data_IF_920267532822
#
_entry.id   IF_920267532822
#
_cell.length_a   1.000
_cell.length_b   1.000
_cell.length_c   1.000
_cell.angle_alpha   90.00
_cell.angle_beta   90.00
_cell.angle_gamma   90.00
#
_symmetry.space_group_name_H-M   'P 1'
#
loop_
_entity.id
_entity.type
_entity.pdbx_description
1 polymer ?
#
# COMPACT_ATOMS: atom_id res chain seq x y z
N UNK A 1 61.00 -49.12 4.76
CA UNK A 1 59.95 -48.55 5.13
C UNK A 1 59.58 -47.02 5.83
N UNK A 2 58.99 -46.30 5.03
CA UNK A 2 58.40 -44.85 4.86
C UNK A 2 57.09 -44.58 5.55
N UNK A 3 57.01 -44.40 6.69
CA UNK A 3 56.01 -43.78 8.02
C UNK A 3 55.28 -42.79 7.15
N UNK A 4 54.11 -42.57 6.73
CA UNK A 4 53.33 -41.63 6.24
C UNK A 4 52.63 -41.06 7.85
N UNK A 5 52.61 -39.80 8.21
CA UNK A 5 52.12 -39.51 9.20
C UNK A 5 50.64 -38.67 8.85
N UNK A 6 49.46 -39.08 9.02
CA UNK A 6 48.58 -38.21 8.74
C UNK A 6 48.11 -37.39 9.88
N UNK A 7 48.43 -35.77 9.42
CA UNK A 7 47.86 -34.65 10.52
C UNK A 7 46.14 -34.79 9.69
N UNK A 8 45.64 -35.04 10.91
CA UNK A 8 44.04 -34.50 11.20
C UNK A 8 43.77 -33.27 11.75
N UNK A 9 43.49 -32.15 10.63
CA UNK A 9 43.30 -30.76 10.80
C UNK A 9 41.67 -30.64 11.46
N UNK A 10 41.80 -30.66 12.38
CA UNK A 10 40.17 -30.82 13.40
C UNK A 10 39.78 -28.96 12.62
N UNK A 11 38.84 -28.87 12.01
CA UNK A 11 38.05 -27.48 11.79
C UNK A 11 37.01 -27.41 12.84
N UNK A 12 37.23 -26.65 13.30
CA UNK A 12 36.18 -26.19 14.60
C UNK A 12 35.03 -25.09 13.88
N UNK A 13 34.04 -25.49 13.33
CA UNK A 13 33.21 -24.74 12.79
C UNK A 13 32.19 -23.87 13.89
N UNK A 14 33.06 -22.31 14.22
CA UNK A 14 32.39 -21.45 15.16
C UNK A 14 30.89 -21.18 14.38
N UNK A 15 29.82 -21.93 15.11
CA UNK A 15 28.41 -21.33 14.60
C UNK A 15 28.16 -19.93 15.36
N UNK A 16 28.18 -19.05 14.29
CA UNK A 16 27.51 -17.63 14.83
C UNK A 16 26.26 -17.86 15.49
N UNK A 17 25.23 -18.15 16.20
CA UNK A 17 24.44 -18.21 16.14
C UNK A 17 23.97 -16.45 16.43
N UNK A 18 23.61 -15.73 15.11
CA UNK A 18 22.69 -14.35 15.48
C UNK A 18 21.22 -14.52 16.32
N UNK A 19 21.20 -14.65 16.83
CA UNK A 19 19.91 -14.15 18.43
C UNK A 19 19.22 -13.22 17.35
N UNK A 20 18.98 -13.16 16.29
CA UNK A 20 17.57 -12.69 15.78
C UNK A 20 16.60 -12.37 16.65
N UNK A 21 16.14 -11.44 16.98
CA UNK A 21 15.03 -10.54 17.87
C UNK A 21 13.71 -11.26 17.20
N UNK A 22 13.27 -12.31 17.50
CA UNK A 22 11.73 -12.78 17.19
C UNK A 22 11.00 -11.88 17.28
N UNK A 23 10.49 -11.10 16.08
CA UNK A 23 9.15 -10.41 15.99
C UNK A 23 8.04 -11.64 16.78
N UNK A 24 7.42 -10.97 17.51
CA UNK A 24 6.01 -11.66 17.80
C UNK A 24 4.76 -10.91 16.58
N UNK A 25 4.10 -12.43 16.43
CA UNK A 25 3.14 -12.06 15.23
C UNK A 25 1.84 -12.33 15.71
N UNK A 26 0.54 -11.50 16.04
CA UNK A 26 -0.35 -11.58 16.78
C UNK A 26 -0.96 -12.93 16.06
N UNK A 27 -1.81 -13.82 17.22
CA UNK A 27 -2.70 -14.98 16.72
C UNK A 27 -4.45 -14.52 16.12
N UNK A 28 -4.87 -15.10 15.18
CA UNK A 28 -6.55 -14.52 14.92
C UNK A 28 -7.20 -14.29 15.91
N UNK A 29 -7.62 -12.90 15.80
CA UNK A 29 -8.39 -12.19 17.24
C UNK A 29 -7.77 -12.35 18.36
N UNK A 30 -6.54 -12.27 18.60
CA UNK A 30 -6.09 -11.93 19.83
C UNK A 30 -4.59 -10.98 19.45
N UNK A 31 -4.47 -10.19 19.56
CA UNK A 31 -3.31 -9.50 19.35
C UNK A 31 -2.69 -8.98 20.81
N UNK A 32 -1.71 -9.59 21.41
CA UNK A 32 -1.10 -8.74 22.65
C UNK A 32 -0.23 -7.36 22.62
N UNK A 33 -1.10 -7.18 23.61
CA UNK A 33 -0.29 -5.48 24.06
C UNK A 33 0.96 -5.91 25.04
N UNK A 34 1.60 -5.00 25.35
CA UNK A 34 2.46 -4.69 26.09
C UNK A 34 2.58 -3.49 26.99
N UNK A 35 3.16 -3.38 28.00
CA UNK A 35 3.09 -1.69 28.52
C UNK A 35 3.91 -1.26 27.71
N UNK A 36 3.83 0.34 27.24
CA UNK A 36 4.78 1.00 26.76
C UNK A 36 5.86 1.08 27.29
N UNK A 37 6.69 1.05 28.63
CA UNK A 37 7.96 1.36 29.07
C UNK A 37 8.70 -0.31 28.55
N UNK A 38 7.69 -1.48 28.64
CA UNK A 38 8.51 -2.50 28.21
C UNK A 38 8.62 -2.60 26.67
N UNK A 39 8.36 -1.77 26.19
CA UNK A 39 8.74 -1.55 24.47
C UNK A 39 9.48 -0.75 24.83
N UNK A 40 10.16 -0.32 25.51
CA UNK A 40 11.32 1.12 25.18
C UNK A 40 10.63 2.41 25.26
N UNK A 41 9.66 3.02 25.62
CA UNK A 41 8.63 3.93 25.63
C UNK A 41 8.23 4.89 26.70
N UNK A 42 8.63 5.50 27.14
CA UNK A 42 8.42 6.84 27.84
C UNK A 42 6.92 6.81 27.34
N UNK A 43 6.21 6.00 28.75
CA UNK A 43 4.39 5.61 28.41
C UNK A 43 4.16 7.67 28.61
N UNK A 44 4.38 8.97 29.54
CA UNK A 44 3.65 10.00 29.23
C UNK A 44 3.83 10.80 27.67
N UNK A 45 5.11 10.20 27.36
CA UNK A 45 5.24 11.40 25.87
C UNK A 45 4.32 10.30 24.39
N UNK A 46 4.03 8.89 24.96
CA UNK A 46 3.74 8.01 23.98
C UNK A 46 2.12 8.47 24.04
N UNK A 47 1.50 8.26 25.58
CA UNK A 47 0.26 9.07 25.62
C UNK A 47 0.10 10.66 25.34
N UNK A 48 0.92 10.70 24.97
CA UNK A 48 0.50 12.77 24.32
C UNK A 48 0.76 12.46 23.01
N UNK A 49 1.49 11.88 22.38
CA UNK A 49 1.20 11.25 20.77
C UNK A 49 -0.03 10.43 20.73
N UNK A 50 -0.91 10.15 21.70
CA UNK A 50 -1.87 8.90 21.49
C UNK A 50 -3.44 10.08 21.51
N UNK A 51 -3.05 11.31 22.19
CA UNK A 51 -4.10 12.51 23.05
C UNK A 51 -4.02 13.22 21.47
N UNK A 52 -3.06 13.44 20.83
CA UNK A 52 -2.77 14.42 19.64
C UNK A 52 -3.22 13.55 18.33
N UNK A 53 -3.22 12.05 18.36
CA UNK A 53 -4.01 11.20 17.48
C UNK A 53 -5.80 11.65 17.42
N UNK A 54 -6.21 11.57 18.78
CA UNK A 54 -7.47 12.10 18.96
C UNK A 54 -8.19 13.51 18.87
N UNK A 55 -7.08 14.75 19.03
CA UNK A 55 -7.79 15.75 18.88
C UNK A 55 -7.41 16.41 17.53
N UNK A 56 -6.95 15.41 16.91
CA UNK A 56 -6.29 15.56 15.25
C UNK A 56 -7.16 15.05 14.24
N UNK A 57 -8.82 14.83 14.30
CA UNK A 57 -9.60 13.85 13.53
C UNK A 57 -9.37 14.37 12.31
N UNK A 58 -9.66 13.80 11.35
CA UNK A 58 -9.79 14.18 9.42
C UNK A 58 -10.76 15.39 10.06
N UNK A 59 -10.78 16.64 9.29
CA UNK A 59 -12.15 17.67 9.31
C UNK A 59 -13.57 17.33 7.92
N UNK A 60 -12.63 16.43 7.09
CA UNK A 60 -14.05 16.37 6.45
C UNK A 60 -15.18 15.39 6.59
N UNK A 61 -16.25 15.13 6.08
CA UNK A 61 -17.69 14.66 6.17
C UNK A 61 -17.51 13.55 6.59
N UNK A 62 -18.14 12.82 7.71
CA UNK A 62 -17.99 11.45 8.15
C UNK A 62 -19.19 10.53 7.30
N UNK A 63 -20.40 11.25 6.60
CA UNK A 63 -20.50 11.13 5.00
C UNK A 63 -19.43 10.92 4.02
N UNK A 64 -18.86 9.65 3.96
CA UNK A 64 -17.64 10.10 2.82
C UNK A 64 -17.79 10.22 1.43
N UNK A 65 -19.33 9.76 1.20
CA UNK A 65 -19.97 10.12 -0.56
C UNK A 65 -19.60 11.83 -0.38
N UNK A 66 -20.12 12.48 0.52
CA UNK A 66 -19.95 13.67 0.75
C UNK A 66 -18.74 14.55 0.66
N UNK A 67 -17.90 13.91 1.41
CA UNK A 67 -16.25 14.27 1.64
C UNK A 67 -15.86 14.36 0.13
N UNK A 68 -16.03 12.88 -0.50
CA UNK A 68 -15.47 12.98 -1.67
C UNK A 68 -15.63 14.07 -2.97
N UNK A 69 -16.94 14.23 -3.07
CA UNK A 69 -17.62 15.14 -3.64
C UNK A 69 -17.10 16.58 -3.60
N UNK A 70 -17.16 16.48 -2.15
CA UNK A 70 -16.20 18.28 -1.85
C UNK A 70 -14.41 18.23 -2.26
N UNK A 71 -14.31 17.31 -2.13
CA UNK A 71 -12.91 17.32 -1.95
C UNK A 71 -11.97 17.58 -3.58
N UNK A 72 -12.97 16.57 -4.33
CA UNK A 72 -12.97 16.38 -6.11
C UNK A 72 -13.78 17.35 -6.80
N UNK A 73 -14.60 17.73 -6.28
CA UNK A 73 -15.60 18.94 -7.80
C UNK A 73 -14.96 19.69 -8.67
N UNK A 74 -13.31 19.90 -8.45
CA UNK A 74 -13.03 20.48 -9.51
C UNK A 74 -12.57 19.86 -10.94
N UNK A 75 -12.96 18.40 -10.21
CA UNK A 75 -12.33 17.37 -11.79
C UNK A 75 -13.59 17.28 -12.80
N UNK A 76 -13.64 17.35 -14.03
CA UNK A 76 -14.75 17.05 -14.95
C UNK A 76 -15.11 15.77 -14.84
N UNK A 77 -16.68 15.83 -14.84
CA UNK A 77 -17.35 14.58 -14.67
C UNK A 77 -17.06 13.56 -13.36
N UNK A 78 -16.39 13.96 -12.48
CA UNK A 78 -16.33 13.35 -11.31
C UNK A 78 -17.76 12.55 -10.96
N UNK A 79 -17.49 11.46 -10.65
CA UNK A 79 -18.71 10.48 -10.02
C UNK A 79 -18.33 9.14 -9.02
N UNK A 80 -19.03 9.39 -8.07
CA UNK A 80 -18.92 8.39 -7.49
C UNK A 80 -19.83 6.90 -7.12
N UNK A 81 -18.54 6.51 -8.10
CA UNK A 81 -19.30 5.50 -9.27
C UNK A 81 -18.85 3.64 -8.09
N UNK A 82 -18.11 3.41 -7.46
CA UNK A 82 -17.81 2.67 -6.55
C UNK A 82 -18.29 3.21 -4.83
N UNK A 83 -18.81 1.71 -4.26
CA UNK A 83 -19.62 1.99 -2.53
C UNK A 83 -18.68 3.33 -2.42
N UNK A 84 -19.34 3.59 -0.90
CA UNK A 84 -18.47 4.26 0.11
C UNK A 84 -19.51 4.31 1.29
N UNK A 85 -19.09 4.35 2.17
CA UNK A 85 -19.70 4.49 3.86
C UNK A 85 -19.33 5.30 4.66
N UNK A 86 -20.34 5.59 5.55
CA UNK A 86 -20.21 6.34 6.77
C UNK A 86 -19.03 6.17 7.53
N UNK A 87 -17.97 6.88 7.77
CA UNK A 87 -16.77 6.69 8.26
C UNK A 87 -16.40 6.63 10.36
N UNK A 88 -15.86 6.16 10.37
CA UNK A 88 -15.78 6.29 12.54
C UNK A 88 -15.17 7.54 12.51
N UNK A 89 -14.77 7.76 13.94
CA UNK A 89 -13.76 8.88 14.63
C UNK A 89 -12.39 8.04 14.18
N UNK A 90 -11.47 9.34 14.58
CA UNK A 90 -10.01 9.02 14.54
C UNK A 90 -9.49 7.04 15.75
N UNK A 91 -9.03 6.65 15.09
CA UNK A 91 -8.40 5.21 15.37
C UNK A 91 -7.14 5.05 15.05
N UNK A 92 -6.60 3.96 16.06
CA UNK A 92 -5.00 3.38 15.10
C UNK A 92 -4.56 2.62 16.07
N UNK A 93 -3.47 2.55 15.90
CA UNK A 93 -2.51 1.46 17.01
C UNK A 93 -1.07 2.27 16.40
N UNK A 94 -0.07 1.36 17.50
CA UNK A 94 1.18 2.03 17.54
C UNK A 94 1.76 0.59 18.00
N UNK A 95 2.67 0.27 16.99
CA UNK A 95 3.07 -1.77 17.43
C UNK A 95 4.60 -1.18 17.62
N UNK A 96 4.97 -2.07 18.23
CA UNK A 96 6.75 -2.38 18.99
C UNK A 96 6.76 -3.40 18.92
N UNK A 97 7.77 -3.96 18.47
CA UNK A 97 8.76 -5.27 18.30
C UNK A 97 7.31 -6.62 17.90
N UNK A 98 6.13 -6.12 17.33
CA UNK A 98 4.98 -7.13 16.96
C UNK A 98 3.78 -6.50 18.03
N UNK A 99 4.26 -5.93 19.40
CA UNK A 99 3.02 -6.15 19.98
C UNK A 99 2.19 -5.02 20.24
N UNK A 100 1.12 -4.48 20.52
CA UNK A 100 0.36 -3.50 20.55
C UNK A 100 1.38 -2.46 22.14
N UNK A 101 1.70 -1.05 22.08
CA UNK A 101 2.52 -0.48 22.29
C UNK A 101 1.41 0.92 23.33
N UNK A 102 0.57 1.40 21.96
CA UNK A 102 -0.86 1.84 22.47
C UNK A 102 -1.90 1.64 21.16
N UNK A 103 -3.27 2.23 21.92
CA UNK A 103 -4.29 2.11 20.80
C UNK A 103 -5.41 3.24 20.86
N UNK A 104 -6.41 3.56 20.34
CA UNK A 104 -7.34 4.34 20.44
C UNK A 104 -8.08 4.06 19.05
N UNK A 105 -9.72 4.71 19.77
CA UNK A 105 -10.88 4.95 19.02
C UNK A 105 -11.33 2.93 18.87
N UNK A 106 -12.58 3.03 17.65
CA UNK A 106 -12.88 1.73 17.36
C UNK A 106 -12.05 0.93 16.47
N UNK A 107 -11.34 0.02 16.64
CA UNK A 107 -10.27 -1.28 15.66
C UNK A 107 -10.84 -2.04 15.08
N UNK A 108 -12.10 -2.20 15.66
CA UNK A 108 -12.45 -3.17 14.32
C UNK A 108 -14.08 -3.10 13.35
N UNK A 109 -13.71 -1.42 13.59
CA UNK A 109 -15.09 -1.27 12.44
C UNK A 109 -13.98 -1.47 11.22
N UNK A 110 -14.82 -1.69 10.10
CA UNK A 110 -14.32 -1.93 9.10
C UNK A 110 -14.91 -0.48 8.06
N UNK A 111 -14.04 0.34 7.46
CA UNK A 111 -13.59 1.47 6.92
C UNK A 111 -13.28 1.29 5.84
N UNK A 112 -13.64 2.40 4.96
CA UNK A 112 -12.29 2.40 3.84
C UNK A 112 -11.26 2.98 3.71
N UNK A 113 -10.69 2.33 2.92
CA UNK A 113 -9.01 2.64 3.19
C UNK A 113 -8.60 3.52 2.32
N UNK A 114 -8.93 3.95 1.44
CA UNK A 114 -8.86 4.97 0.18
C UNK A 114 -7.60 3.75 -0.66
N UNK A 115 -6.58 5.48 -0.58
CA UNK A 115 -5.32 5.02 -1.65
C UNK A 115 -4.39 3.98 -0.57
N UNK A 116 -4.82 3.77 0.39
CA UNK A 116 -3.84 2.74 1.08
C UNK A 116 -4.01 1.24 0.34
N UNK A 117 -4.87 1.08 -0.48
CA UNK A 117 -5.96 0.08 -1.36
C UNK A 117 -4.26 -0.04 -2.11
N UNK A 118 -4.11 0.88 -2.85
CA UNK A 118 -2.62 0.74 -3.76
C UNK A 118 -1.70 -0.07 -3.72
N UNK A 119 -1.33 0.14 -2.23
CA UNK A 119 -0.35 -0.53 -1.26
C UNK A 119 -1.04 -2.67 -1.29
N UNK A 120 -1.62 -2.62 -1.37
CA UNK A 120 -2.36 -4.36 -1.45
C UNK A 120 -2.05 -4.49 -3.18
N UNK A 121 -2.76 -3.65 -3.84
CA UNK A 121 -2.31 -3.36 -5.46
C UNK A 121 -1.24 -4.53 -5.82
N UNK A 122 -0.11 -2.92 -5.58
CA UNK A 122 1.28 -3.58 -5.43
C UNK A 122 1.44 -4.82 -4.94
N UNK A 123 1.05 -5.60 -3.79
CA UNK A 123 1.46 -6.66 -3.19
C UNK A 123 1.08 -7.92 -4.16
N UNK A 124 -0.50 -7.54 -5.30
CA UNK A 124 -0.84 -8.67 -5.77
C UNK A 124 0.31 -8.62 -6.98
N UNK A 125 0.72 -7.39 -7.30
CA UNK A 125 1.51 -7.09 -8.80
C UNK A 125 2.81 -8.52 -8.30
N UNK A 126 3.65 -8.09 -7.06
CA UNK A 126 4.83 -8.81 -6.63
C UNK A 126 4.38 -10.53 -6.28
N UNK A 127 3.35 -10.58 -5.62
CA UNK A 127 2.60 -12.14 -5.89
C UNK A 127 2.93 -12.40 -7.35
N UNK A 128 1.96 -12.08 -8.25
CA UNK A 128 2.52 -12.04 -9.84
C UNK A 128 3.54 -12.83 -10.47
N UNK A 129 4.83 -11.78 -9.60
CA UNK A 129 6.02 -12.02 -10.34
C UNK A 129 6.76 -12.68 -9.32
N UNK A 130 6.52 -13.28 -8.09
CA UNK A 130 6.81 -14.29 -7.31
C UNK A 130 6.24 -15.31 -7.73
N UNK A 131 5.12 -15.77 -8.30
CA UNK A 131 4.40 -16.73 -8.97
C UNK A 131 5.12 -17.10 -10.46
N UNK A 132 5.86 -16.37 -10.83
CA UNK A 132 6.20 -16.53 -12.40
C UNK A 132 5.10 -16.16 -13.43
N UNK A 133 3.73 -15.56 -13.22
CA UNK A 133 2.85 -15.21 -14.08
C UNK A 133 3.40 -14.03 -15.12
N UNK A 134 4.28 -12.94 -14.23
CA UNK A 134 4.80 -11.94 -14.56
C UNK A 134 6.25 -12.25 -14.82
N UNK A 135 7.22 -12.07 -15.77
CA UNK A 135 8.88 -12.54 -15.89
C UNK A 135 9.32 -11.50 -15.38
N UNK A 136 8.98 -10.04 -15.60
CA UNK A 136 9.70 -8.90 -14.92
C UNK A 136 9.15 -7.72 -15.08
N UNK A 137 8.95 -7.31 -13.96
CA UNK A 137 8.71 -5.51 -14.08
C UNK A 137 8.52 -4.71 -14.87
N UNK A 138 10.43 -5.03 -16.02
CA UNK A 138 10.67 -4.14 -17.14
C UNK A 138 9.45 -4.73 -18.38
N UNK A 139 8.89 -5.97 -18.13
CA UNK A 139 7.88 -6.43 -19.71
C UNK A 139 6.93 -5.39 -19.88
N UNK A 140 6.56 -5.05 -21.27
CA UNK A 140 5.47 -4.63 -21.00
C UNK A 140 4.33 -5.45 -20.96
N UNK A 141 3.18 -4.61 -20.50
CA UNK A 141 1.90 -4.76 -20.37
C UNK A 141 1.01 -5.40 -21.25
N UNK A 142 1.67 -4.87 -22.38
CA UNK A 142 0.59 -5.51 -23.98
C UNK A 142 0.98 -7.09 -23.90
N UNK A 143 2.10 -7.76 -23.84
CA UNK A 143 2.79 -8.88 -23.84
C UNK A 143 2.05 -9.80 -22.98
N UNK A 144 1.11 -9.48 -21.93
CA UNK A 144 0.57 -9.87 -21.04
C UNK A 144 -1.24 -10.06 -21.13
N UNK A 145 -2.21 -8.40 -22.16
CA UNK A 145 -3.20 -7.96 -21.76
C UNK A 145 -3.54 -7.24 -23.27
N UNK A 146 -3.79 -8.52 -23.88
CA UNK A 146 -4.50 -8.66 -25.51
C UNK A 146 -5.71 -8.00 -26.04
N UNK A 147 -6.27 -7.24 -25.22
CA UNK A 147 -8.00 -6.85 -25.96
C UNK A 147 -8.11 -5.62 -26.22
N UNK A 148 -6.87 -4.77 -26.23
CA UNK A 148 -6.86 -3.36 -26.38
C UNK A 148 -6.41 -2.69 -25.37
N UNK A 149 -6.40 -2.68 -24.58
CA UNK A 149 -6.51 -2.05 -23.84
C UNK A 149 -5.08 -1.55 -23.99
N UNK A 150 -3.90 -1.88 -24.01
CA UNK A 150 -3.08 -1.23 -24.42
C UNK A 150 -2.53 -1.37 -25.98
N UNK A 151 -2.99 -1.23 -26.82
CA UNK A 151 -2.84 -0.89 -28.63
C UNK A 151 -2.25 0.86 -28.53
N UNK A 152 -1.82 0.95 -29.75
CA UNK A 152 -1.15 2.37 -29.94
C UNK A 152 -0.09 2.20 -30.16
N UNK A 153 0.52 3.22 -30.31
CA UNK A 153 2.26 3.69 -30.26
C UNK A 153 2.47 3.70 -29.58
N UNK A 154 1.67 4.80 -28.23
CA UNK A 154 1.82 4.71 -26.96
C UNK A 154 1.93 3.84 -25.91
N UNK A 155 0.60 3.53 -25.50
CA UNK A 155 0.13 2.34 -25.04
C UNK A 155 0.76 1.33 -24.81
N UNK A 156 1.33 0.69 -25.90
CA UNK A 156 2.26 -0.57 -26.14
C UNK A 156 3.68 -0.31 -25.79
N UNK A 157 3.96 0.60 -24.88
CA UNK A 157 4.56 0.75 -24.47
C UNK A 157 5.59 0.58 -22.97
N UNK A 158 4.05 0.38 -21.99
CA UNK A 158 3.59 0.64 -21.13
C UNK A 158 4.54 -0.60 -20.31
N UNK A 159 5.25 -0.44 -19.22
CA UNK A 159 5.70 -1.76 -18.68
C UNK A 159 4.79 -1.62 -17.35
N UNK A 160 5.28 -2.85 -16.42
CA UNK A 160 4.47 -2.69 -15.48
C UNK A 160 5.47 -1.99 -14.02
N UNK A 161 6.64 -2.16 -14.40
CA UNK A 161 7.37 -0.40 -13.77
C UNK A 161 6.53 0.47 -13.70
N UNK A 162 5.99 1.03 -14.81
CA UNK A 162 5.73 2.46 -15.04
C UNK A 162 4.12 2.14 -14.68
N UNK A 163 3.06 1.06 -14.60
CA UNK A 163 2.11 1.43 -13.67
C UNK A 163 2.58 1.87 -12.50
N UNK A 164 3.36 0.69 -11.82
CA UNK A 164 3.51 0.39 -10.54
C UNK A 164 4.18 1.63 -9.88
N UNK A 165 4.98 2.63 -10.60
CA UNK A 165 5.32 3.95 -10.06
C UNK A 165 4.58 4.83 -10.60
N UNK A 166 3.24 4.80 -11.05
CA UNK A 166 2.38 5.64 -11.67
C UNK A 166 3.17 6.26 -12.85
N UNK A 167 4.10 6.10 -13.51
CA UNK A 167 4.89 7.40 -14.95
C UNK A 167 4.47 6.60 -16.06
N UNK A 168 3.35 5.58 -16.38
CA UNK A 168 2.78 4.94 -17.30
C UNK A 168 2.48 6.31 -18.45
N UNK A 169 1.63 7.11 -18.25
CA UNK A 169 0.88 8.26 -18.65
C UNK A 169 -0.12 7.36 -19.68
N UNK A 170 -0.47 6.19 -19.30
CA UNK A 170 -1.21 5.77 -20.09
C UNK A 170 -2.84 6.41 -20.22
N UNK A 171 -3.34 6.56 -21.60
CA UNK A 171 -4.22 7.70 -21.92
C UNK A 171 -5.74 6.03 -22.72
N UNK A 172 -6.13 6.37 -22.46
CA UNK A 172 -7.60 6.05 -22.79
C UNK A 172 -8.98 6.58 -21.81
N UNK A 173 -9.92 5.23 -21.75
CA UNK A 173 -11.06 5.82 -20.76
C UNK A 173 -11.71 3.91 -20.05
N UNK A 174 -11.24 3.65 -19.03
CA UNK A 174 -11.51 2.86 -18.68
C UNK A 174 -13.00 2.64 -17.16
N UNK A 175 -13.69 2.05 -17.20
CA UNK A 175 -14.70 2.18 -16.92
C UNK A 175 -15.87 2.96 -16.39
N UNK A 176 -15.68 4.29 -17.68
CA UNK A 176 -16.42 5.05 -18.05
C UNK A 176 -15.60 6.50 -17.44
N UNK A 177 -14.29 5.97 -16.85
CA UNK A 177 -13.48 7.42 -16.20
C UNK A 177 -12.32 7.40 -17.42
N UNK A 178 -12.38 8.68 -17.88
CA UNK A 178 -10.77 9.08 -18.66
C UNK A 178 -9.90 9.48 -17.91
N UNK A 179 -8.51 9.10 -18.55
CA UNK A 179 -6.96 9.20 -17.61
C UNK A 179 -7.23 10.83 -17.27
N UNK A 180 -7.45 11.55 -18.14
CA UNK A 180 -7.10 13.05 -18.42
C UNK A 180 -7.73 13.78 -17.66
N UNK A 181 -9.72 13.18 -16.99
CA UNK A 181 -10.17 13.55 -16.36
C UNK A 181 -9.81 13.60 -14.74
N UNK A 182 -9.30 12.71 -14.82
CA UNK A 182 -8.51 12.37 -13.47
C UNK A 182 -7.77 13.57 -12.94
N UNK A 183 -7.61 13.98 -11.75
CA UNK A 183 -6.49 15.02 -11.35
C UNK A 183 -6.20 15.64 -12.44
N UNK A 184 -6.82 17.05 -13.65
CA UNK A 184 -6.24 17.36 -14.11
C UNK A 184 -5.57 18.28 -14.01
N UNK A 185 -4.77 18.94 -14.37
CA UNK A 185 -3.66 20.40 -14.21
C UNK A 185 -5.03 21.53 -13.93
N UNK A 186 -4.31 22.20 -12.99
CA UNK A 186 -4.95 23.32 -12.19
C UNK A 186 -5.23 24.41 -13.32
N UNK A 187 -4.28 24.42 -14.30
CA UNK A 187 -4.71 25.11 -15.86
C UNK A 187 -4.78 24.99 -16.86
N UNK A 188 -5.55 25.63 -17.60
CA UNK A 188 -6.27 24.42 -19.00
C UNK A 188 -7.94 24.63 -19.23
N UNK A 189 -8.29 23.77 -19.85
CA UNK A 189 -10.09 23.26 -20.37
C UNK A 189 -9.80 22.57 -20.86
N UNK A 190 -10.79 21.65 -20.88
CA UNK A 190 -11.18 20.24 -21.15
C UNK A 190 -10.57 19.67 -22.85
N UNK A 191 -10.63 20.75 -23.39
CA UNK A 191 -9.19 20.42 -24.94
C UNK A 191 -7.91 20.45 -24.51
N UNK A 192 -7.29 21.48 -23.35
CA UNK A 192 -6.04 21.26 -23.52
C UNK A 192 -5.45 19.85 -22.57
N UNK A 193 -6.81 19.16 -21.38
CA UNK A 193 -6.40 17.68 -20.69
C UNK A 193 -6.67 16.87 -21.79
N UNK A 194 -7.70 16.98 -22.30
CA UNK A 194 -7.71 16.06 -23.15
C UNK A 194 -7.04 15.84 -24.64
N UNK A 195 -6.30 16.69 -25.18
CA UNK A 195 -5.36 16.85 -26.35
C UNK A 195 -4.04 16.70 -25.95
N UNK A 196 -3.70 16.83 -24.82
CA UNK A 196 -2.49 16.68 -24.06
C UNK A 196 -1.33 16.17 -24.92
N UNK A 197 0.12 16.68 -25.04
CA UNK A 197 0.89 15.99 -24.98
C UNK A 197 1.70 14.28 -24.21
N UNK A 198 1.48 13.47 -24.64
CA UNK A 198 1.42 12.64 -23.54
C UNK A 198 3.16 12.08 -23.21
N UNK A 199 3.40 12.17 -21.66
CA UNK A 199 4.76 11.99 -21.46
C UNK A 199 5.15 10.39 -22.05
N UNK A 200 6.59 10.35 -22.23
CA UNK A 200 6.67 9.07 -22.55
C UNK A 200 6.93 8.03 -21.33
N UNK A 201 6.60 6.83 -21.14
CA UNK A 201 6.33 5.99 -20.19
C UNK A 201 7.64 6.13 -19.65
N UNK A 202 7.28 5.97 -18.15
CA UNK A 202 8.76 6.10 -16.92
C UNK A 202 9.33 7.47 -17.56
N UNK A 203 9.13 8.09 -17.42
CA UNK A 203 9.63 9.97 -17.05
C UNK A 203 9.21 10.16 -16.49
N UNK A 204 7.79 10.57 -16.65
CA UNK A 204 7.42 11.28 -15.47
C UNK A 204 6.13 10.53 -14.74
N UNK A 205 6.39 11.11 -12.68
CA UNK A 205 5.02 10.26 -12.19
C UNK A 205 4.12 11.03 -12.03
N UNK A 206 2.60 10.61 -12.73
CA UNK A 206 1.72 11.44 -12.00
C UNK A 206 0.66 10.57 -11.52
N UNK A 207 0.31 11.08 -10.40
CA UNK A 207 -0.47 10.40 -9.67
C UNK A 207 -2.17 10.22 -10.14
N UNK A 208 -2.88 9.18 -10.19
CA UNK A 208 -3.86 9.01 -12.03
C UNK A 208 -4.68 7.90 -11.10
N UNK A 209 -6.14 8.34 -10.56
CA UNK A 209 -6.67 6.74 -9.94
C UNK A 209 -6.93 5.58 -11.34
N UNK A 210 -7.25 6.23 -12.18
CA UNK A 210 -7.58 5.42 -13.54
C UNK A 210 -6.90 4.78 -14.16
N UNK A 211 -5.59 4.91 -13.87
CA UNK A 211 -4.36 4.31 -14.33
C UNK A 211 -3.80 3.49 -13.57
N UNK A 212 -3.80 3.51 -11.92
CA UNK A 212 -4.07 2.27 -11.32
C UNK A 212 -5.29 1.12 -11.38
N UNK A 213 -6.05 1.79 -11.61
CA UNK A 213 -7.44 1.10 -11.82
C UNK A 213 -6.66 -0.24 -13.31
N UNK A 214 -6.31 0.52 -14.64
CA UNK A 214 -5.72 0.21 -15.37
C UNK A 214 -4.47 -1.15 -14.72
N UNK A 215 -3.72 -0.77 -13.76
CA UNK A 215 -3.14 -2.05 -13.53
C UNK A 215 -3.86 -2.96 -12.12
N UNK A 216 -4.99 -2.69 -11.94
CA UNK A 216 -5.68 -3.61 -11.20
C UNK A 216 -6.18 -4.56 -12.26
N UNK A 217 -6.98 -3.65 -13.37
CA UNK A 217 -7.53 -4.97 -14.42
C UNK A 217 -6.68 -5.60 -15.41
N UNK A 218 -5.17 -5.61 -15.05
CA UNK A 218 -3.96 -6.41 -16.06
C UNK A 218 -3.65 -7.28 -15.23
N UNK A 219 -3.81 -7.05 -14.02
CA UNK A 219 -3.37 -7.98 -13.10
C UNK A 219 -4.64 -9.09 -13.17
N UNK A 220 -5.93 -8.44 -13.36
CA UNK A 220 -7.06 -9.50 -13.36
C UNK A 220 -6.81 -10.47 -14.15
N UNK A 221 -6.60 -9.74 -15.39
CA UNK A 221 -6.17 -10.86 -16.83
C UNK A 221 -5.13 -11.63 -16.40
N UNK A 222 -3.84 -10.90 -15.61
CA UNK A 222 -2.55 -12.03 -15.62
C UNK A 222 -3.08 -13.24 -14.44
N UNK A 223 -3.40 -12.97 -13.18
CA UNK A 223 -3.86 -13.81 -12.36
C UNK A 223 -5.26 -14.69 -12.73
N UNK A 224 -6.08 -14.35 -13.80
CA UNK A 224 -7.30 -14.84 -14.07
C UNK A 224 -8.03 -15.71 -13.57
N UNK A 225 -8.17 -14.47 -12.06
CA UNK A 225 -9.24 -14.76 -10.77
C UNK A 225 -9.40 -13.64 -10.33
N UNK A 226 -10.40 -12.96 -9.65
CA UNK A 226 -10.77 -12.02 -8.85
C UNK A 226 -9.57 -11.53 -7.87
N UNK A 227 -9.18 -10.48 -7.81
CA UNK A 227 -8.24 -10.12 -6.67
C UNK A 227 -8.46 -10.11 -5.55
N UNK A 228 -9.74 -9.91 -4.80
CA UNK A 228 -9.55 -10.12 -3.60
C UNK A 228 -9.91 -11.59 -3.08
N UNK A 229 -10.27 -12.65 -4.13
CA UNK A 229 -9.59 -13.85 -4.13
C UNK A 229 -8.11 -14.29 -3.60
N UNK A 230 -7.31 -13.62 -4.59
CA UNK A 230 -6.19 -13.75 -4.51
C UNK A 230 -5.37 -12.99 -3.20
N UNK A 231 -5.47 -11.78 -2.78
CA UNK A 231 -5.61 -11.43 -1.54
C UNK A 231 -5.42 -12.41 -0.51
N UNK A 232 -7.02 -13.12 -0.22
CA UNK A 232 -7.48 -13.35 0.52
C UNK A 232 -6.87 -15.00 0.59
N UNK A 233 -6.58 -15.66 -0.22
CA UNK A 233 -5.70 -16.87 -0.13
C UNK A 233 -3.90 -16.70 0.05
N UNK A 234 -3.59 -15.58 -0.48
CA UNK A 234 -2.05 -15.41 -0.30
C UNK A 234 -1.39 -14.50 0.99
N UNK A 235 -2.55 -13.76 1.20
CA UNK A 235 -2.12 -12.57 2.14
C UNK A 235 -2.86 -12.55 3.64
N UNK A 236 -4.77 -12.83 3.63
CA UNK A 236 -5.41 -12.09 4.52
C UNK A 236 -5.34 -13.49 5.56
N UNK A 237 -5.65 -14.36 4.63
CA UNK A 237 -5.68 -15.79 5.42
C UNK A 237 -4.70 -16.58 6.10
N UNK A 238 -3.72 -16.39 5.65
CA UNK A 238 -2.59 -16.66 5.95
C UNK A 238 -1.66 -15.62 7.17
N UNK A 239 -2.15 -14.31 7.20
CA UNK A 239 -1.90 -12.92 8.21
C UNK A 239 -3.25 -13.62 9.23
N UNK A 240 -3.99 -14.88 9.46
CA UNK A 240 -4.68 -14.02 10.21
C UNK A 240 -5.76 -13.25 10.39
N UNK A 241 -6.16 -12.14 9.48
CA UNK A 241 -6.69 -11.58 9.16
C UNK A 241 -8.24 -11.93 9.55
N UNK A 242 -8.75 -11.13 9.61
CA UNK A 242 -10.32 -10.84 9.94
C UNK A 242 -11.46 -11.87 8.48
N UNK A 243 -12.14 -11.83 8.52
CA UNK A 243 -13.62 -12.26 7.34
C UNK A 243 -14.24 -10.88 7.11
N UNK A 244 -14.09 -9.65 7.59
CA UNK A 244 -14.92 -8.47 7.73
C UNK A 244 -14.45 -7.93 6.41
N UNK A 245 -13.21 -7.97 6.29
CA UNK A 245 -12.20 -7.03 4.62
C UNK A 245 -13.56 -7.05 3.86
N UNK A 246 -13.88 -5.83 2.94
CA UNK A 246 -13.97 -6.18 1.35
C UNK A 246 -12.92 -5.61 0.65
N UNK A 247 -12.97 -5.70 -0.74
CA UNK A 247 -12.28 -5.20 -1.73
C UNK A 247 -13.17 -4.62 -3.22
N UNK A 248 -13.92 -3.45 -3.43
CA UNK A 248 -14.74 -3.18 -4.09
C UNK A 248 -14.21 -3.00 -5.24
N UNK A 249 -14.64 -2.89 -6.65
CA UNK A 249 -14.72 -2.62 -7.85
C UNK A 249 -15.80 -1.42 -7.79
N UNK A 250 -15.84 -0.70 -8.79
CA UNK A 250 -16.88 0.46 -9.77
C UNK A 250 -18.04 -1.03 -10.09
N UNK A 251 -19.39 -0.09 -10.39
CA UNK A 251 -20.55 -0.97 -10.28
C UNK A 251 -20.41 -1.61 -12.04
N UNK A 252 -19.57 -0.97 -12.66
CA UNK A 252 -19.34 -0.99 -13.63
C UNK A 252 -18.46 -1.42 -14.36
N UNK A 253 -17.60 -2.43 -13.61
CA UNK A 253 -16.46 -3.01 -13.44
C UNK A 253 -16.48 -4.39 -13.86
N UNK A 254 -17.27 -4.72 -14.75
CA UNK A 254 -17.16 -6.41 -15.35
C UNK A 254 -16.51 -6.40 -16.03
N UNK A 255 -15.79 -7.57 -16.01
CA UNK A 255 -15.14 -8.29 -17.22
C UNK A 255 -15.08 -9.74 -17.53
N UNK A 256 -15.12 -10.21 -18.82
CA UNK A 256 -15.17 -11.36 -19.21
C UNK A 256 -13.86 -12.13 -19.01
N UNK A 257 -13.38 -13.13 -18.34
CA UNK A 257 -12.31 -13.39 -18.23
C UNK A 257 -12.17 -15.09 -18.51
N UNK A 258 -11.68 -15.50 -19.04
CA UNK A 258 -11.82 -17.22 -19.29
C UNK A 258 -13.48 -17.84 -19.70
N UNK A 259 -14.40 -17.05 -20.27
CA UNK A 259 -15.59 -17.13 -20.36
C UNK A 259 -16.48 -17.03 -19.31
N UNK A 260 -15.73 -16.71 -17.82
CA UNK A 260 -16.45 -16.03 -16.58
C UNK A 260 -16.51 -14.45 -16.18
N UNK A 261 -17.63 -13.91 -16.25
CA UNK A 261 -17.68 -12.73 -15.56
C UNK A 261 -17.13 -12.13 -14.24
N UNK A 262 -15.81 -11.76 -14.01
CA UNK A 262 -15.42 -11.12 -13.15
C UNK A 262 -15.28 -9.32 -12.57
N UNK A 263 -15.25 -9.23 -11.13
CA UNK A 263 -15.02 -7.84 -11.13
C UNK A 263 -13.94 -7.22 -10.83
N UNK A 264 -13.32 -6.48 -11.76
CA UNK A 264 -12.49 -5.69 -11.75
C UNK A 264 -12.45 -4.64 -10.42
N UNK A 265 -11.61 -4.80 -9.16
CA UNK A 265 -11.50 -4.14 -8.18
C UNK A 265 -11.03 -2.53 -8.68
N UNK A 266 -10.72 -1.65 -7.69
CA UNK A 266 -10.46 -0.51 -7.65
C UNK A 266 -9.25 -0.38 -6.79
N UNK A 267 -8.31 1.17 -7.08
CA UNK A 267 -7.41 0.83 -6.56
C UNK A 267 -7.46 2.26 -5.47
N UNK A 268 -8.66 2.03 -5.20
CA UNK A 268 -8.90 2.88 -3.57
C UNK A 268 -9.06 4.65 -4.09
N UNK A 269 -9.61 4.96 -4.84
CA UNK A 269 -9.52 6.44 -5.28
C UNK A 269 -10.62 6.95 -4.51
N UNK A 270 -10.86 8.18 -5.85
CA UNK A 270 -11.88 9.23 -5.45
C UNK A 270 -12.81 9.03 -6.05
N UNK A 271 -13.27 7.94 -6.42
CA UNK A 271 -14.41 7.65 -7.59
C UNK A 271 -15.35 6.72 -6.44
N UNK A 272 -14.69 6.01 -5.03
CA UNK A 272 -15.23 5.27 -4.35
C UNK A 272 -14.76 3.79 -4.34
N UNK A 273 -15.36 2.76 -3.87
CA UNK A 273 -15.00 1.10 -4.14
C UNK A 273 -13.45 1.04 -3.59
N UNK A 274 -12.57 0.33 -3.37
CA UNK A 274 -11.34 -0.19 -2.77
C UNK A 274 -11.43 -1.14 -1.45
N UNK A 275 -10.14 -1.05 -1.03
CA UNK A 275 -10.52 -1.62 0.34
C UNK A 275 -11.03 -1.28 1.32
N UNK A 276 -11.67 -2.23 2.07
CA UNK A 276 -12.20 -1.55 3.10
C UNK A 276 -12.05 -3.18 4.32
N UNK A 277 -11.32 -2.16 5.36
CA UNK A 277 -10.77 -2.94 5.92
C UNK A 277 -11.04 -2.66 7.79
N UNK A 278 -10.51 -3.27 8.80
CA UNK A 278 -10.67 -2.86 9.88
C UNK A 278 -9.31 -2.53 10.28
N UNK A 279 -8.84 -1.55 11.58
CA UNK A 279 -7.63 -1.23 12.33
C UNK A 279 -6.54 -2.21 12.55
N UNK A 280 -7.20 -3.21 12.76
CA UNK A 280 -6.71 -4.67 13.23
C UNK A 280 -5.92 -5.10 12.09
N UNK A 281 -6.57 -5.40 11.05
CA UNK A 281 -6.25 -6.10 10.17
C UNK A 281 -5.36 -5.36 8.92
N UNK A 282 -5.37 -3.86 8.78
CA UNK A 282 -4.90 -3.04 8.21
C UNK A 282 -3.70 -2.85 8.73
N UNK A 283 -3.55 -3.14 10.43
CA UNK A 283 -2.04 -3.34 10.80
C UNK A 283 -1.54 -4.47 10.75
N UNK A 284 -2.23 -6.19 10.41
CA UNK A 284 -1.56 -7.08 10.09
C UNK A 284 -1.11 -6.92 9.10
N UNK A 285 -1.27 -6.20 7.77
CA UNK A 285 -1.07 -6.11 6.66
C UNK A 285 0.20 -5.32 6.25
N UNK A 286 0.53 -4.11 7.50
CA UNK A 286 1.54 -3.03 7.73
C UNK A 286 2.71 -3.93 8.24
N UNK A 287 2.00 -4.77 9.59
CA UNK A 287 3.09 -6.01 10.17
C UNK A 287 3.82 -6.50 8.87
N UNK A 288 3.16 -7.44 8.17
CA UNK A 288 3.87 -7.99 7.19
C UNK A 288 5.01 -7.55 6.31
N UNK A 289 4.85 -5.90 5.87
CA UNK A 289 5.83 -5.27 5.36
C UNK A 289 6.68 -4.81 6.67
N UNK A 290 6.86 -4.80 7.81
CA UNK A 290 7.56 -4.26 8.78
C UNK A 290 8.94 -5.53 8.82
N UNK A 291 8.23 -6.90 8.25
CA UNK A 291 9.14 -7.94 8.69
C UNK A 291 9.42 -8.75 7.20
N UNK A 292 9.66 -7.60 6.14
CA UNK A 292 9.90 -7.70 4.84
C UNK A 292 9.33 -9.13 4.20
N UNK A 293 8.28 -9.56 4.64
CA UNK A 293 6.98 -9.85 4.09
C UNK A 293 7.10 -11.39 4.13
N UNK A 294 7.71 -11.14 5.52
CA UNK A 294 7.42 -12.72 6.42
C UNK A 294 6.41 -12.76 7.53
N UNK A 295 5.80 -13.92 7.70
CA UNK A 295 4.53 -13.34 8.62
C UNK A 295 5.08 -15.24 9.86
N UNK A 296 5.43 -15.14 10.95
CA UNK A 296 5.75 -16.49 11.29
C UNK A 296 6.84 -17.19 10.62
N UNK A 297 7.12 -18.28 10.30
CA UNK A 297 8.07 -18.83 9.52
C UNK A 297 7.93 -18.73 8.26
N UNK A 298 6.94 -18.31 7.35
CA UNK A 298 6.58 -18.10 5.76
C UNK A 298 7.06 -16.66 5.18
N UNK A 299 7.64 -17.11 4.33
CA UNK A 299 7.80 -15.73 3.34
C UNK A 299 6.59 -15.99 2.33
N UNK A 300 5.55 -14.92 2.67
CA UNK A 300 4.26 -14.85 2.08
C UNK A 300 4.41 -14.11 0.43
N UNK A 301 5.80 -12.52 0.79
CA UNK A 301 6.00 -11.55 -0.26
C UNK A 301 7.12 -11.79 -0.16
N UNK A 302 8.38 -11.80 -1.65
CA UNK A 302 9.57 -12.05 -1.18
C UNK A 302 10.37 -11.09 -1.10
N UNK A 303 11.11 -10.72 -0.35
CA UNK A 303 11.99 -9.88 0.19
C UNK A 303 12.47 -8.79 -1.37
N UNK A 304 12.91 -9.41 -1.94
CA UNK A 304 13.52 -8.52 -3.00
C UNK A 304 11.68 -7.68 -3.79
N UNK A 305 10.82 -7.92 -3.45
CA UNK A 305 9.68 -7.11 -3.92
C UNK A 305 9.68 -6.46 -2.95
N UNK A 306 9.29 -6.40 -1.72
CA UNK A 306 9.16 -6.01 -0.29
C UNK A 306 10.52 -4.59 -0.33
N UNK A 307 11.75 -4.75 -1.11
CA UNK A 307 12.64 -3.54 -1.07
C UNK A 307 12.77 -3.29 -2.78
N UNK A 308 12.02 -3.61 -4.08
CA UNK A 308 11.63 -2.92 -4.96
C UNK A 308 10.43 -2.09 -4.63
N UNK A 309 9.45 -2.49 -3.68
CA UNK A 309 8.57 -1.65 -3.64
C UNK A 309 8.58 -0.76 -2.75
N UNK A 310 9.62 -0.36 -1.86
CA UNK A 310 9.99 0.38 -0.90
C UNK A 310 11.27 1.45 -1.13
N UNK A 311 11.88 0.94 -2.38
CA UNK A 311 12.72 1.94 -3.09
C UNK A 311 12.32 3.46 -3.83
N UNK A 312 13.33 4.06 -4.22
CA UNK A 312 13.19 5.39 -4.92
C UNK A 312 12.63 4.97 -6.36
N UNK A 313 11.53 5.40 -7.04
CA UNK A 313 11.24 5.14 -8.16
C UNK A 313 12.01 6.53 -9.23
N UNK A 314 12.62 5.91 -10.44
CA UNK A 314 13.84 7.04 -11.12
C UNK A 314 12.32 7.92 -11.41
N UNK A 315 11.41 8.12 -11.80
CA UNK A 315 10.81 9.47 -11.97
C UNK A 315 10.33 10.21 -11.07
N UNK A 316 10.22 9.43 -9.71
CA UNK A 316 9.98 10.16 -8.40
C UNK A 316 10.61 9.57 -6.90
N UNK A 317 12.04 9.91 -6.56
CA UNK A 317 12.57 9.58 -5.57
C UNK A 317 11.54 9.84 -3.91
N UNK A 318 10.22 10.10 -3.95
CA UNK A 318 9.57 9.86 -2.92
C UNK A 318 8.38 8.86 -2.98
N UNK A 319 8.61 8.15 -4.76
CA UNK A 319 7.61 6.63 -4.68
C UNK A 319 8.09 5.93 -4.87
N UNK A 320 7.49 4.40 -4.11
CA UNK A 320 8.21 3.42 -5.13
C UNK A 320 7.14 2.92 -5.41
N UNK A 321 6.81 1.31 -5.82
CA UNK A 321 5.63 0.87 -6.01
C UNK A 321 4.88 0.93 -5.34
N UNK A 322 3.92 2.01 -5.40
CA UNK A 322 2.67 2.34 -4.63
C UNK A 322 2.66 2.29 -3.28
N UNK A 323 3.90 3.07 -2.65
CA UNK A 323 4.62 2.99 -1.38
C UNK A 323 5.26 4.30 -1.59
N UNK A 324 4.84 5.39 -0.41
CA UNK A 324 5.53 6.70 -0.03
C UNK A 324 6.68 6.25 0.43
N UNK A 325 7.49 7.56 0.09
CA UNK A 325 8.81 7.19 1.01
C UNK A 325 9.03 8.67 1.65
N UNK A 326 9.69 8.79 2.83
CA UNK A 326 10.35 9.51 3.48
C UNK A 326 11.14 10.50 3.05
N UNK A 327 11.04 11.14 1.97
CA UNK A 327 12.01 11.14 1.02
C UNK A 327 11.55 12.59 -0.05
N UNK A 328 12.88 13.29 -0.33
CA UNK A 328 12.90 14.56 -1.29
C UNK A 328 11.32 15.17 -1.03
N UNK A 329 10.34 15.80 -1.75
CA UNK A 329 9.01 16.67 -1.84
C UNK A 329 8.08 16.15 -0.88
N UNK A 330 8.08 14.40 0.13
CA UNK A 330 7.22 13.71 0.35
C UNK A 330 8.02 13.61 1.86
N UNK A 331 9.67 14.18 2.42
CA UNK A 331 10.18 13.79 3.59
C UNK A 331 9.04 15.05 4.47
N UNK A 332 9.24 14.47 5.44
CA UNK A 332 8.10 14.81 6.63
C UNK A 332 9.56 16.32 7.46
N UNK A 333 9.41 17.27 7.52
CA UNK A 333 10.34 18.34 8.28
C UNK A 333 10.75 17.64 9.55
N UNK A 334 9.69 17.31 10.26
CA UNK A 334 9.76 16.64 11.67
C UNK A 334 10.78 15.22 11.94
N UNK A 335 11.10 14.24 10.46
CA UNK A 335 11.35 13.29 11.06
C UNK A 335 12.42 13.04 9.97
N UNK A 336 13.73 13.08 10.43
CA UNK A 336 14.96 12.97 9.46
C UNK A 336 15.33 11.74 9.36
N UNK A 337 14.89 10.51 8.78
CA UNK A 337 14.77 9.05 8.59
C UNK A 337 14.19 9.03 7.07
N UNK A 338 15.06 8.81 6.08
CA UNK A 338 14.68 8.13 5.02
C UNK A 338 14.36 6.90 4.68
N UNK A 339 14.94 6.28 5.69
CA UNK A 339 14.27 4.52 5.48
C UNK A 339 12.92 4.42 6.34
N UNK A 340 12.10 5.63 6.38
CA UNK A 340 10.80 5.28 6.81
C UNK A 340 9.60 5.09 5.12
N UNK A 341 8.79 4.82 5.13
CA UNK A 341 8.28 4.53 4.01
C UNK A 341 6.45 3.95 4.78
N UNK A 342 5.54 4.73 3.70
CA UNK A 342 4.04 4.63 4.11
C UNK A 342 3.06 4.81 3.41
N UNK A 343 2.09 3.45 3.59
CA UNK A 343 1.13 4.22 2.66
C UNK A 343 -0.13 4.85 2.96
N UNK A 344 -0.56 5.57 2.37
CA UNK A 344 -1.43 6.70 2.84
C UNK A 344 -2.88 6.89 1.53
N UNK A 345 -3.92 7.23 2.69
CA UNK A 345 -5.40 7.06 1.76
C UNK A 345 -5.71 8.49 2.75
N UNK A 346 -6.53 8.88 1.44
CA UNK A 346 -7.62 9.90 1.33
C UNK A 346 -8.22 10.06 3.29
N UNK A 347 -8.40 11.00 3.24
CA UNK A 347 -8.79 11.52 4.99
C UNK A 347 -7.54 11.01 6.62
N UNK A 348 -6.81 10.69 5.99
CA UNK A 348 -5.25 10.08 7.06
C UNK A 348 -5.53 9.02 7.14
N UNK A 349 -5.74 7.94 6.73
CA UNK A 349 -5.36 6.60 6.65
C UNK A 349 -3.82 6.34 6.29
N UNK A 350 -3.04 5.75 7.49
CA UNK A 350 -1.64 5.79 6.78
C UNK A 350 -1.43 4.07 7.44
N UNK A 351 -0.37 3.80 6.93
CA UNK A 351 0.25 2.94 7.56
C UNK A 351 1.55 3.33 7.55
N UNK A 352 2.53 3.18 8.63
CA UNK A 352 3.91 4.26 8.74
C UNK A 352 4.87 3.00 8.97
N UNK A 353 6.14 2.45 8.30
CA UNK A 353 6.86 1.74 8.93
C UNK A 353 7.88 2.09 8.92
N UNK A 354 8.45 1.99 10.09
CA UNK A 354 9.78 2.20 10.56
C UNK A 354 10.83 1.00 10.85
N UNK A 355 11.38 0.52 9.82
CA UNK A 355 12.03 -0.99 10.21
C UNK A 355 13.17 -0.94 11.14
N UNK A 356 13.66 0.23 11.23
CA UNK A 356 15.08 0.79 11.95
C UNK A 356 14.58 0.28 13.29
N UNK A 357 13.60 0.90 13.43
CA UNK A 357 13.15 0.70 15.37
C UNK A 357 12.06 -0.42 15.37
N UNK A 358 11.94 -1.34 14.54
CA UNK A 358 11.12 -2.22 14.72
C UNK A 358 9.28 -1.54 15.01
N UNK A 359 8.99 -1.13 14.32
CA UNK A 359 8.00 0.08 14.27
C UNK A 359 6.85 0.68 13.31
N UNK A 360 5.50 0.33 13.48
CA UNK A 360 4.71 0.16 12.54
C UNK A 360 3.66 1.58 13.50
N UNK A 361 3.02 2.49 12.94
CA UNK A 361 2.07 3.54 13.12
C UNK A 361 0.88 3.51 12.46
N UNK A 362 -0.22 2.92 12.55
CA UNK A 362 -1.55 2.87 11.69
C UNK A 362 -2.53 3.70 12.19
N UNK A 363 -2.86 4.52 11.27
CA UNK A 363 -4.25 5.90 11.60
C UNK A 363 -5.09 5.97 11.00
N UNK A 364 -6.49 5.83 11.17
CA UNK A 364 -7.53 6.44 10.75
C UNK A 364 -8.02 7.55 11.22
N UNK A 365 -8.23 8.17 9.95
CA UNK A 365 -9.02 9.53 9.86
C UNK A 365 -8.27 10.52 10.64
N UNK A 366 -7.31 11.02 10.67
CA UNK A 366 -6.36 11.69 11.16
C UNK A 366 -5.80 13.05 10.03
N UNK A 367 -5.90 13.94 10.54
CA UNK A 367 -5.91 15.28 9.87
C UNK A 367 -4.82 15.23 8.65
N UNK A 368 -4.43 14.50 7.39
CA UNK A 368 -3.16 14.32 6.64
C UNK A 368 -2.06 15.25 6.94
N UNK A 369 -2.31 16.18 7.36
CA UNK A 369 -1.05 17.49 7.17
C UNK A 369 -0.87 16.81 8.38
N UNK A 370 -1.06 16.00 9.31
CA UNK A 370 -0.46 15.90 11.17
C UNK A 370 0.49 14.59 10.87
N UNK A 371 0.43 13.81 10.14
CA UNK A 371 1.09 12.43 10.44
C UNK A 371 2.69 12.64 10.54
N UNK A 372 3.21 13.22 10.11
CA UNK A 372 4.85 14.01 10.20
C UNK A 372 4.99 14.27 11.80
N UNK A 373 4.22 15.17 12.43
CA UNK A 373 4.18 15.68 14.12
C UNK A 373 3.93 14.09 14.61
N UNK A 374 2.75 13.01 14.26
CA UNK A 374 2.10 12.39 14.85
C UNK A 374 3.69 11.77 15.17
N UNK A 375 4.53 10.35 13.99
CA UNK A 375 5.22 10.04 13.61
C UNK A 375 6.43 10.59 14.40
N UNK A 376 7.19 11.94 14.28
CA UNK A 376 7.95 12.81 15.56
C UNK A 376 7.42 12.50 16.94
N UNK A 377 6.44 12.74 17.50
CA UNK A 377 5.73 12.35 19.19
C UNK A 377 6.00 10.97 19.26
N UNK A 378 5.57 10.18 18.74
CA UNK A 378 5.67 8.68 18.95
C UNK A 378 7.40 8.38 18.74
N UNK A 379 8.27 8.93 18.14
CA UNK A 379 10.27 8.41 17.79
C UNK A 379 10.50 9.10 19.01
N UNK A 380 10.06 10.27 19.38
CA UNK A 380 10.36 11.11 20.55
C UNK A 380 10.22 10.01 22.16
N UNK A 381 9.16 9.54 21.69
CA UNK A 381 8.91 8.50 22.89
C UNK A 381 9.62 7.24 23.18
N UNK A 382 10.68 6.99 22.17
CA UNK A 382 11.08 5.64 21.77
C UNK A 382 12.46 6.20 22.99
#
# INVERSE_FOLDING_TARGET
MKQFRYCILFLVSLSFSVNGKTSYFPEKNNWQSKPAKQLGFDSSKLQKAVKFAKENEYSGSRDLRIAILDGFKAEPFHEVLGPTKKRGGPAGLIIKDGYIAAQWGDLDRVDMTFSVTKSYLSTMAGLALDAGLIQSENNKVSDYVWDGTFNGAHNSQITWDNLLNQSSDWSGELFGIKDWADRPPKTGGLDDWKYRKLNKPGTVMEYNDVRVNVLAYSLLQVWRKPLPQVLKEKIMDPIDASTTWRWFGYKDAWVTVDGMQMKSVTGGGHSGGGVFVSTYDQARFGLLFLNNGKWKDKQLVSQDWIKKATSSSKPNPSYGYMWWLNKGSRKWKQVDDESIFYAAGFGGNFIVIDQKNDLMIVTRWLEPRKIGEMVELVRDAL
#
